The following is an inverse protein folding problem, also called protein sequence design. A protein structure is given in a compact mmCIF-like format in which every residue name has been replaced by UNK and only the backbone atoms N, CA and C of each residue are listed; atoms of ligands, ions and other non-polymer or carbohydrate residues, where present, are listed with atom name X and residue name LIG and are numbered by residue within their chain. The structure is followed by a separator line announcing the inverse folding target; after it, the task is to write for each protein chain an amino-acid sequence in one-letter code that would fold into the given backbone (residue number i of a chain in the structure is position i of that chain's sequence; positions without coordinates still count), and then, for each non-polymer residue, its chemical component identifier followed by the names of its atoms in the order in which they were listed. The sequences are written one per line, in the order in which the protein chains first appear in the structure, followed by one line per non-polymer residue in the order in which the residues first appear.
data_IF_954584175240
#
_entry.id   IF_954584175240
#
_cell.length_a   1.000
_cell.length_b   1.000
_cell.length_c   1.000
_cell.angle_alpha   90.00
_cell.angle_beta   90.00
_cell.angle_gamma   90.00
#
_symmetry.space_group_name_H-M   'P 1'
#
loop_
_entity.id
_entity.type
_entity.pdbx_description
1 polymer ?
#
# COMPACT_ATOMS: atom_id res chain seq x y z
N UNK A 1 -0.52 -6.94 10.85
CA UNK A 1 -1.97 -6.49 11.34
C UNK A 1 -2.17 -8.20 11.47
N UNK A 2 -3.57 -8.18 12.13
CA UNK A 2 -4.04 -9.51 12.45
C UNK A 2 -5.69 -9.51 12.43
N UNK A 3 -6.27 -10.52 11.85
CA UNK A 3 -7.57 -10.86 12.49
C UNK A 3 -8.56 -10.15 10.98
N UNK A 4 -9.58 -9.23 11.85
CA UNK A 4 -10.59 -8.40 10.70
C UNK A 4 -9.41 -7.01 10.24
N UNK A 5 -8.72 -6.10 10.64
CA UNK A 5 -7.74 -5.63 9.55
C UNK A 5 -6.60 -6.23 8.58
N UNK A 6 -6.43 -7.89 8.92
CA UNK A 6 -5.38 -8.34 7.80
C UNK A 6 -6.81 -8.37 6.86
N UNK A 7 -7.83 -9.26 6.97
CA UNK A 7 -8.92 -9.56 6.31
C UNK A 7 -9.43 -8.49 5.13
N UNK A 8 -9.36 -7.32 5.91
CA UNK A 8 -9.71 -5.68 5.02
C UNK A 8 -8.58 -5.50 4.11
N UNK A 9 -7.57 -5.71 4.76
CA UNK A 9 -6.02 -5.27 3.99
C UNK A 9 -6.09 -6.11 2.64
N UNK A 10 -6.05 -7.53 2.64
CA UNK A 10 -6.15 -8.46 1.53
C UNK A 10 -7.47 -8.20 0.29
N UNK A 11 -8.84 -7.71 1.21
CA UNK A 11 -9.72 -7.56 0.68
C UNK A 11 -9.20 -6.20 -0.59
N UNK A 12 -8.79 -5.09 0.17
CA UNK A 12 -8.61 -3.90 -0.47
C UNK A 12 -7.63 -4.10 -1.35
N UNK A 13 -6.66 -4.24 -0.82
CA UNK A 13 -5.53 -5.32 -2.23
C UNK A 13 -5.73 -6.07 -3.85
N UNK A 14 -7.13 -6.93 -3.04
CA UNK A 14 -7.76 -7.72 -4.22
C UNK A 14 -8.70 -6.68 -4.88
N UNK A 15 -9.08 -5.77 -4.49
CA UNK A 15 -9.97 -4.77 -5.44
C UNK A 15 -9.52 -4.20 -6.28
N UNK A 16 -8.49 -3.65 -5.61
CA UNK A 16 -7.36 -2.78 -6.47
C UNK A 16 -6.50 -3.32 -7.62
N UNK A 17 -6.23 -4.65 -7.56
CA UNK A 17 -5.78 -5.30 -8.55
C UNK A 17 -6.55 -5.94 -9.48
N UNK A 18 -7.73 -6.31 -9.05
CA UNK A 18 -9.37 -6.65 -10.14
C UNK A 18 -9.37 -4.99 -10.97
N UNK A 19 -9.18 -3.55 -10.22
CA UNK A 19 -9.74 -2.80 -10.82
C UNK A 19 -8.69 -2.70 -12.08
N UNK A 20 -6.98 -2.68 -11.84
CA UNK A 20 -5.88 -2.71 -12.25
C UNK A 20 -6.31 -3.16 -13.91
N UNK A 21 -6.25 -4.83 -13.41
CA UNK A 21 -6.37 -5.74 -14.52
C UNK A 21 -7.79 -5.37 -15.42
N UNK A 22 -8.86 -5.06 -15.01
CA UNK A 22 -9.78 -4.58 -15.60
C UNK A 22 -9.39 -3.00 -16.47
N UNK A 23 -8.94 -1.91 -16.18
CA UNK A 23 -8.37 -0.95 -16.94
C UNK A 23 -6.96 -1.28 -17.71
N UNK A 24 -6.80 -2.70 -17.55
CA UNK A 24 -4.93 -2.77 -18.53
C UNK A 24 -4.22 -1.86 -17.88
N UNK A 25 -3.55 -1.62 -16.55
CA UNK A 25 -2.89 -1.21 -15.85
C UNK A 25 -1.98 -1.95 -15.39
N UNK A 26 -0.67 -1.74 -15.77
CA UNK A 26 0.01 -2.60 -14.96
C UNK A 26 0.54 -2.81 -13.48
N UNK A 27 0.46 -3.61 -12.48
CA UNK A 27 0.48 -3.81 -10.66
C UNK A 27 1.25 -4.40 -10.41
N UNK A 28 1.84 -4.04 -9.52
CA UNK A 28 2.83 -4.86 -8.76
C UNK A 28 2.52 -4.85 -7.34
N UNK A 29 2.37 -6.28 -6.50
CA UNK A 29 2.21 -6.37 -5.41
C UNK A 29 3.11 -6.62 -4.37
N UNK A 30 3.10 -5.82 -3.53
CA UNK A 30 4.42 -6.30 -2.03
C UNK A 30 3.97 -6.47 -1.24
N UNK A 31 4.01 -7.97 0.05
CA UNK A 31 3.56 -8.22 1.31
C UNK A 31 4.52 -7.75 1.85
N UNK A 32 4.39 -7.39 3.31
CA UNK A 32 5.50 -6.98 3.88
C UNK A 32 4.82 -7.69 5.60
N UNK A 33 5.83 -8.30 6.45
CA UNK A 33 5.83 -8.60 7.79
C UNK A 33 7.46 -8.80 8.01
N UNK A 34 7.40 -9.84 8.41
CA UNK A 34 9.29 -9.93 8.69
C UNK A 34 10.06 -9.68 7.61
N UNK A 35 9.27 -10.59 6.26
CA UNK A 35 9.95 -9.86 5.55
C UNK A 35 9.31 -10.00 4.21
N UNK A 36 9.76 -9.39 3.20
CA UNK A 36 9.13 -9.06 2.13
C UNK A 36 8.69 -9.92 0.93
N UNK A 37 7.58 -10.02 0.22
CA UNK A 37 7.22 -11.15 -0.98
C UNK A 37 6.73 -9.64 -1.98
N UNK A 38 6.93 -10.50 -3.04
CA UNK A 38 6.71 -9.66 -4.08
C UNK A 38 5.80 -10.79 -5.42
N UNK A 39 4.83 -9.72 -6.00
CA UNK A 39 3.86 -10.68 -7.00
C UNK A 39 3.59 -9.76 -8.03
N UNK A 40 3.55 -10.06 -9.68
CA UNK A 40 3.06 -10.16 -10.74
C UNK A 40 2.12 -10.39 -10.77
N UNK A 41 0.93 -9.88 -11.44
CA UNK A 41 -0.35 -10.49 -11.88
C UNK A 41 -0.30 -11.03 -12.55
N UNK A 42 -0.95 -13.01 -11.51
CA UNK A 42 -1.04 -13.77 -12.35
C UNK A 42 -2.25 -14.57 -11.84
N UNK A 43 -3.08 -15.09 -11.98
CA UNK A 43 -3.93 -16.06 -10.93
C UNK A 43 -3.86 -16.63 -9.74
N UNK A 44 -2.47 -17.94 -10.07
CA UNK A 44 -1.82 -18.23 -8.84
C UNK A 44 -1.03 -17.36 -7.98
N UNK A 45 -0.56 -16.60 -8.12
CA UNK A 45 0.32 -15.56 -7.40
C UNK A 45 -0.73 -15.26 -6.65
N UNK A 46 -1.80 -14.43 -6.81
CA UNK A 46 -2.98 -13.99 -6.59
C UNK A 46 -3.63 -15.11 -4.87
N UNK A 47 -3.99 -15.64 -5.10
CA UNK A 47 -3.93 -17.61 -4.12
C UNK A 47 -3.19 -17.10 -3.17
N UNK A 48 -2.06 -17.62 -3.62
CA UNK A 48 -0.90 -17.28 -2.70
C UNK A 48 -0.59 -15.87 -1.95
N UNK A 49 -0.87 -14.97 -2.36
CA UNK A 49 -1.09 -13.95 -1.60
C UNK A 49 -2.24 -13.68 -0.63
N UNK A 50 -3.47 -14.38 -0.68
CA UNK A 50 -4.46 -13.92 0.11
C UNK A 50 -4.56 -14.96 1.33
N UNK A 51 -3.43 -16.67 1.10
CA UNK A 51 -2.85 -17.38 1.77
C UNK A 51 -2.21 -16.46 2.95
N UNK A 52 -1.22 -16.07 2.69
CA UNK A 52 0.25 -15.35 3.70
C UNK A 52 -0.64 -14.85 4.63
N UNK A 53 0.03 -15.26 6.01
CA UNK A 53 -0.32 -13.95 7.43
C UNK A 53 0.61 -13.15 7.36
N UNK A 54 -0.34 -11.95 7.44
CA UNK A 54 0.41 -10.73 7.84
C UNK A 54 0.95 -10.13 9.00
N UNK A 55 1.25 -11.38 9.68
CA UNK A 55 1.72 -11.08 11.31
C UNK A 55 2.87 -11.11 11.24
N UNK A 56 3.52 -10.19 11.85
CA UNK A 56 5.25 -10.14 12.73
C UNK A 56 5.67 -9.07 11.69
N UNK A 57 6.60 -8.48 12.39
CA UNK A 57 7.32 -6.95 11.68
C UNK A 57 6.40 -5.82 11.56
N UNK A 58 7.05 -4.79 11.98
CA UNK A 58 6.60 -3.61 11.67
C UNK A 58 7.08 -2.53 10.89
N UNK A 59 8.78 -2.98 10.22
CA UNK A 59 9.00 -2.04 9.55
C UNK A 59 8.77 -2.25 7.69
N UNK A 60 7.96 -1.19 7.55
CA UNK A 60 7.66 -0.90 5.98
C UNK A 60 8.37 -0.77 5.40
N UNK A 61 10.16 -0.45 6.08
CA UNK A 61 11.13 0.18 4.81
C UNK A 61 11.63 -1.10 4.22
N UNK A 62 11.63 -1.65 4.09
CA UNK A 62 12.33 -3.07 3.02
C UNK A 62 10.95 -2.99 1.92
N UNK A 63 9.29 -3.17 2.33
CA UNK A 63 8.75 -2.84 0.99
C UNK A 63 8.78 -1.81 0.39
N UNK A 64 8.62 -0.19 1.02
CA UNK A 64 8.95 0.96 0.16
C UNK A 64 10.03 1.14 -0.49
N UNK A 65 11.17 1.03 -0.02
CA UNK A 65 12.65 0.63 -0.62
C UNK A 65 12.20 -0.51 -1.89
N UNK A 66 12.08 -1.79 -1.54
CA UNK A 66 11.27 -2.06 -3.13
C UNK A 66 10.19 -1.96 -4.28
N UNK A 67 9.37 -0.51 -3.63
CA UNK A 67 8.63 0.11 -4.28
C UNK A 67 9.17 1.21 -5.43
N UNK A 68 10.00 2.18 -4.80
CA UNK A 68 11.22 2.89 -5.12
C UNK A 68 12.13 2.42 -6.12
N UNK A 69 12.49 1.35 -5.24
CA UNK A 69 13.28 0.33 -6.94
C UNK A 69 12.94 -0.13 -8.27
N UNK A 70 11.27 -0.21 -8.04
CA UNK A 70 10.57 -0.92 -9.40
C UNK A 70 10.43 0.39 -9.99
N UNK A 71 9.93 1.72 -9.62
CA UNK A 71 9.90 3.09 -10.46
C UNK A 71 10.67 3.40 -10.87
N UNK A 72 12.35 2.37 -11.00
CA UNK A 72 13.45 2.61 -12.03
C UNK A 72 13.24 2.17 -13.25
N UNK A 73 12.56 1.28 -13.32
CA UNK A 73 11.97 0.14 -14.04
C UNK A 73 10.98 1.15 -15.06
N UNK A 74 11.19 0.57 -16.31
CA UNK A 74 10.57 0.90 -17.84
C UNK A 74 8.96 0.84 -17.62
N UNK A 75 8.29 -0.07 -16.79
CA UNK A 75 7.06 -1.12 -16.40
C UNK A 75 6.53 0.34 -15.57
N UNK A 76 7.03 0.49 -14.45
CA UNK A 76 6.64 1.63 -13.48
C UNK A 76 7.16 2.85 -13.36
N UNK A 77 7.83 3.01 -13.90
CA UNK A 77 8.77 4.65 -13.83
C UNK A 77 7.54 5.31 -13.60
N UNK A 78 6.25 5.39 -14.10
CA UNK A 78 5.38 6.44 -13.74
C UNK A 78 3.91 5.94 -12.88
N UNK A 79 4.38 5.00 -12.09
CA UNK A 79 3.66 4.15 -11.64
C UNK A 79 3.19 4.75 -9.84
N UNK A 80 1.74 4.93 -9.75
CA UNK A 80 1.64 5.64 -8.42
C UNK A 80 1.84 4.36 -7.10
N UNK A 81 1.92 4.84 -6.04
CA UNK A 81 2.69 3.58 -4.93
C UNK A 81 0.92 3.96 -4.13
N UNK A 82 0.70 2.89 -3.47
CA UNK A 82 -0.43 2.88 -2.60
C UNK A 82 -0.78 2.12 -1.41
N UNK A 83 0.04 2.44 -0.25
CA UNK A 83 0.37 1.55 1.11
C UNK A 83 -0.80 1.11 1.76
N UNK A 84 -0.95 0.21 2.17
CA UNK A 84 -2.40 -0.67 2.80
C UNK A 84 -1.80 -0.71 4.15
N UNK A 85 -2.03 -0.67 5.41
CA UNK A 85 -1.40 -0.79 6.61
C UNK A 85 -2.13 -0.49 7.69
N UNK A 86 -2.06 -0.93 9.04
CA UNK A 86 -2.46 -0.22 9.91
C UNK A 86 -1.62 0.75 10.91
N UNK A 87 -0.63 1.10 9.84
CA UNK A 87 0.24 2.04 10.58
C UNK A 87 1.12 2.20 11.56
N UNK A 88 0.88 1.32 12.30
CA UNK A 88 1.83 0.53 13.54
C UNK A 88 3.28 -0.06 12.98
N UNK A 89 4.08 1.63 12.70
CA UNK A 89 5.42 1.10 11.72
C UNK A 89 6.52 2.75 13.01
N UNK A 90 7.68 2.36 12.65
CA UNK A 90 8.24 3.08 12.66
C UNK A 90 8.32 4.47 11.17
N UNK A 91 8.84 5.67 11.84
CA UNK A 91 8.77 6.48 10.46
C UNK A 91 10.21 5.59 9.63
N UNK A 92 9.84 6.16 8.37
CA UNK A 92 11.02 5.47 7.05
C UNK A 92 12.20 6.36 7.54
N UNK A 93 13.50 5.41 7.48
CA UNK A 93 14.68 6.12 7.30
C UNK A 93 15.14 7.68 6.32
N UNK A 94 16.06 8.67 6.75
CA UNK A 94 16.54 9.47 5.99
C UNK A 94 16.57 9.23 4.72
N UNK A 95 16.97 8.13 3.94
CA UNK A 95 17.92 7.87 2.78
C UNK A 95 16.11 7.37 2.13
N UNK A 96 15.46 6.48 2.66
CA UNK A 96 13.93 6.52 1.83
C UNK A 96 13.01 7.81 1.75
N UNK A 97 13.49 8.37 2.86
CA UNK A 97 12.87 9.60 2.96
C UNK A 97 12.99 10.59 1.66
N UNK A 98 14.45 10.49 0.98
CA UNK A 98 15.06 11.26 -0.02
C UNK A 98 14.59 10.66 -1.55
N UNK A 99 14.49 9.20 -1.49
CA UNK A 99 13.78 8.63 -2.36
C UNK A 99 12.47 8.90 -3.03
N UNK A 100 11.94 8.84 -1.91
CA UNK A 100 10.05 9.07 -2.05
C UNK A 100 10.18 10.52 -2.16
N UNK A 101 11.24 11.90 -1.57
CA UNK A 101 10.79 13.03 -2.49
C UNK A 101 10.84 13.24 -3.69
N UNK A 102 12.38 12.59 -4.53
CA UNK A 102 12.90 12.51 -5.79
C UNK A 102 11.55 11.70 -6.58
N UNK A 103 11.16 10.31 -5.83
CA UNK A 103 10.27 10.21 -6.89
C UNK A 103 8.73 11.27 -7.17
N UNK A 104 8.40 11.84 -5.89
CA UNK A 104 7.40 12.84 -6.31
C UNK A 104 8.01 13.84 -7.38
N UNK A 105 8.74 14.18 -7.47
CA UNK A 105 8.88 15.58 -8.27
C UNK A 105 8.99 14.86 -9.60
N UNK A 106 9.23 13.34 -9.92
CA UNK A 106 8.73 13.03 -10.63
C UNK A 106 7.63 12.40 -10.82
N UNK A 107 6.73 13.25 -10.29
CA UNK A 107 5.19 12.94 -10.40
C UNK A 107 4.81 12.05 -10.21
N UNK A 108 5.33 10.93 -9.55
CA UNK A 108 4.97 9.94 -8.64
C UNK A 108 3.82 10.38 -7.18
N UNK A 109 2.95 9.99 -7.15
CA UNK A 109 2.09 9.94 -6.08
C UNK A 109 2.12 8.73 -5.13
N UNK A 110 2.20 9.11 -3.66
CA UNK A 110 2.18 8.25 -2.65
C UNK A 110 0.95 8.50 -1.70
N UNK A 111 -0.20 7.17 -1.91
CA UNK A 111 -1.11 7.27 -1.17
C UNK A 111 -0.94 6.46 0.06
N UNK A 112 -1.60 6.68 1.23
CA UNK A 112 -1.82 5.63 1.83
C UNK A 112 -3.58 5.36 2.44
N UNK A 113 -3.59 4.12 3.02
CA UNK A 113 -5.04 3.92 3.39
C UNK A 113 -4.81 3.13 4.44
N UNK A 114 -5.12 3.80 5.71
CA UNK A 114 -5.21 3.38 6.97
C UNK A 114 -6.27 2.55 7.44
N UNK A 115 -6.03 1.37 8.27
CA UNK A 115 -7.11 -0.01 8.40
C UNK A 115 -6.71 0.28 9.37
N UNK A 116 -8.02 0.95 10.71
CA UNK A 116 -8.37 1.29 11.67
C UNK A 116 -8.48 2.43 12.30
N UNK A 117 -7.76 2.62 13.22
CA UNK A 117 -7.79 4.43 13.89
C UNK A 117 -6.54 4.72 14.35
N UNK A 118 -5.38 4.68 13.84
CA UNK A 118 -3.89 4.43 13.77
C UNK A 118 -3.78 5.96 14.08
N UNK A 119 -2.92 6.57 14.22
CA UNK A 119 -2.61 8.16 14.46
C UNK A 119 -1.17 8.27 13.73
N UNK A 120 -0.72 7.53 13.63
CA UNK A 120 1.06 7.98 13.60
C UNK A 120 1.35 8.92 11.80
N UNK A 121 1.29 9.85 12.33
CA UNK A 121 1.40 11.33 11.52
C UNK A 121 2.96 11.22 11.29
N UNK A 122 3.89 10.73 12.15
CA UNK A 122 5.33 10.49 11.60
C UNK A 122 5.21 9.88 10.21
N UNK A 123 5.07 8.69 10.06
CA UNK A 123 4.92 7.93 8.90
C UNK A 123 4.17 7.98 7.79
N UNK A 124 2.74 9.03 8.55
CA UNK A 124 2.23 9.52 7.50
C UNK A 124 2.53 11.21 6.38
N UNK A 125 3.29 11.15 7.33
CA UNK A 125 4.02 12.71 6.33
C UNK A 125 4.80 12.47 5.01
N UNK A 126 5.14 11.31 4.58
CA UNK A 126 5.75 11.17 3.54
C UNK A 126 4.53 11.13 2.31
N UNK A 127 3.14 10.76 2.87
CA UNK A 127 2.38 10.17 1.49
C UNK A 127 1.27 11.48 1.22
N UNK A 128 0.80 11.66 0.00
CA UNK A 128 0.39 13.12 -0.40
C UNK A 128 -1.28 12.81 0.06
N UNK A 129 -1.63 11.43 -0.13
CA UNK A 129 -3.15 11.10 0.21
C UNK A 129 -3.15 10.24 1.52
N UNK A 130 -3.91 10.35 2.55
CA UNK A 130 -4.40 9.68 3.57
C UNK A 130 -5.33 9.46 3.95
N UNK A 131 -5.97 8.47 3.43
CA UNK A 131 -7.35 7.39 3.23
C UNK A 131 -7.57 6.50 4.84
N UNK A 132 -8.69 6.83 5.59
CA UNK A 132 -8.93 6.08 6.63
C UNK A 132 -10.25 4.84 6.07
N UNK A 133 -10.14 3.99 6.58
CA UNK A 133 -11.17 2.86 6.71
C UNK A 133 -11.11 2.25 8.37
N UNK A 134 -11.91 2.92 8.93
CA UNK A 134 -12.23 2.52 10.48
C UNK A 134 -13.31 1.49 10.06
N UNK A 135 -12.80 -0.09 10.78
CA UNK A 135 -13.93 -1.03 10.82
C UNK A 135 -14.71 -1.16 11.78
N UNK A 136 -14.94 -0.36 12.72
CA UNK A 136 -15.94 0.06 13.52
C UNK A 136 -16.88 1.20 13.13
N UNK A 137 -16.45 2.34 12.38
CA UNK A 137 -17.58 3.23 11.96
C UNK A 137 -18.18 2.57 10.14
N UNK A 138 -19.59 2.34 10.21
CA UNK A 138 -19.86 1.91 9.26
C UNK A 138 -19.67 2.87 7.69
N UNK A 139 -19.77 4.28 8.05
CA UNK A 139 -19.64 5.33 6.95
C UNK A 139 -18.30 5.42 6.49
N UNK A 140 -17.68 4.34 6.96
CA UNK A 140 -16.29 5.03 6.58
C UNK A 140 -16.01 4.40 5.21
N UNK A 141 -16.34 2.94 5.24
CA UNK A 141 -16.32 2.39 3.40
C UNK A 141 -16.71 3.54 2.36
N UNK A 142 -18.39 4.44 2.88
CA UNK A 142 -18.87 5.15 1.99
C UNK A 142 -17.76 6.40 1.51
N UNK A 143 -16.84 6.95 2.81
CA UNK A 143 -15.96 8.03 3.01
C UNK A 143 -15.12 7.63 1.86
N UNK A 144 -14.42 6.17 2.16
CA UNK A 144 -13.05 5.76 1.53
C UNK A 144 -13.55 6.21 -0.18
N UNK A 145 -14.91 5.15 -0.27
CA UNK A 145 -14.88 5.39 -2.05
C UNK A 145 -15.08 6.19 -2.38
N UNK A 146 -15.63 7.89 -1.64
CA UNK A 146 -15.85 9.06 -2.23
C UNK A 146 -14.25 9.78 -2.54
N UNK A 147 -13.51 9.23 -1.30
CA UNK A 147 -12.06 9.65 -1.22
C UNK A 147 -11.46 8.99 -2.48
N UNK A 148 -11.28 7.77 -2.80
CA UNK A 148 -10.57 7.02 -3.90
C UNK A 148 -11.15 7.56 -5.23
N UNK A 149 -11.77 7.78 -5.29
CA UNK A 149 -12.37 8.09 -6.80
C UNK A 149 -12.06 9.43 -7.58
N UNK A 150 -11.27 9.49 -8.17
CA UNK A 150 -10.81 10.29 -8.95
C UNK A 150 -8.68 9.91 -8.95
N UNK A 151 -8.67 8.68 -9.22
CA UNK A 151 -6.99 8.05 -8.90
C UNK A 151 -7.30 6.92 -10.13
#
# INVERSE_FOLDING_TARGET
MHGTPETVAKTLCLALLKIAVRENRKCYLISFSTDIQTLNLNDYKIIHFLSMSFQGGTDATPAMQEALRMLTTEDYKKADIIMVSDFVMPAFDEQTQSQIKTAKENKTKFHNLVIGSSENTAAMKEFDNNWFYDINKPDSLLTLVKNIRGI
#
